data_IF_090989929713
#
_entry.id   IF_090989929713
#
_cell.length_a   1.000
_cell.length_b   1.000
_cell.length_c   1.000
_cell.angle_alpha   90.00
_cell.angle_beta   90.00
_cell.angle_gamma   90.00
#
_symmetry.space_group_name_H-M   'P 1'
#
loop_
_entity.id
_entity.type
_entity.pdbx_description
1 polymer ?
#
# COMPACT_ATOMS: atom_id res chain seq x y z
N UNK A 1 9.67 -32.46 5.72
CA UNK A 1 8.80 -31.53 5.02
C UNK A 1 8.76 -29.61 5.76
N UNK A 2 9.40 -29.39 7.20
CA UNK A 2 9.31 -28.28 7.54
C UNK A 2 10.53 -27.14 6.85
N UNK A 3 11.80 -28.06 5.75
CA UNK A 3 12.38 -26.77 5.87
C UNK A 3 12.03 -26.52 4.46
N UNK A 4 11.53 -27.08 3.30
CA UNK A 4 10.88 -26.29 2.07
C UNK A 4 10.82 -25.15 2.50
N UNK A 5 9.22 -25.49 3.58
CA UNK A 5 8.35 -24.06 3.70
C UNK A 5 8.95 -22.73 4.24
N UNK A 6 10.00 -23.25 5.22
CA UNK A 6 10.77 -22.15 5.50
C UNK A 6 11.73 -21.54 4.50
N UNK A 7 12.28 -22.28 3.63
CA UNK A 7 12.73 -21.29 2.25
C UNK A 7 12.08 -20.75 1.34
N UNK A 8 10.73 -21.23 0.61
CA UNK A 8 10.20 -20.61 0.12
C UNK A 8 9.31 -19.55 1.11
N UNK A 9 9.17 -19.23 2.48
CA UNK A 9 8.33 -18.21 3.26
C UNK A 9 9.76 -17.07 3.09
N UNK A 10 11.08 -17.53 3.16
CA UNK A 10 12.30 -16.73 3.33
C UNK A 10 12.18 -15.93 1.60
N UNK A 11 12.63 -16.83 0.72
CA UNK A 11 12.44 -15.69 -0.44
C UNK A 11 11.15 -15.38 -0.91
N UNK A 12 9.91 -15.50 -0.11
CA UNK A 12 8.66 -14.53 -0.30
C UNK A 12 8.84 -13.18 0.25
N UNK A 13 9.67 -13.64 1.68
CA UNK A 13 9.90 -11.93 2.56
C UNK A 13 11.28 -11.31 1.70
N UNK A 14 12.08 -11.42 0.84
CA UNK A 14 13.39 -11.22 0.62
C UNK A 14 12.51 -10.48 -1.22
N UNK A 15 11.62 -11.37 -1.78
CA UNK A 15 11.15 -9.98 -3.30
C UNK A 15 10.03 -9.56 -2.14
N UNK A 16 9.49 -9.29 -1.13
CA UNK A 16 8.48 -8.03 -0.42
C UNK A 16 9.56 -7.09 -0.08
N UNK A 17 10.68 -7.07 0.48
CA UNK A 17 12.14 -6.42 0.57
C UNK A 17 12.02 -5.59 -0.30
N UNK A 18 12.45 -6.14 -1.71
CA UNK A 18 12.78 -5.99 -2.71
C UNK A 18 11.85 -5.37 -3.65
N UNK A 19 10.65 -5.10 -3.05
CA UNK A 19 9.80 -4.11 -3.99
C UNK A 19 9.04 -3.37 -2.84
N UNK A 20 9.21 -3.23 -1.58
CA UNK A 20 9.48 -2.58 -0.53
C UNK A 20 10.34 -1.69 -0.79
N UNK A 21 11.91 -1.67 -1.10
CA UNK A 21 13.20 -1.05 -1.52
C UNK A 21 12.77 0.00 -2.78
N UNK A 22 11.96 -1.16 -3.80
CA UNK A 22 11.98 -0.35 -5.01
C UNK A 22 10.35 1.10 -4.96
N UNK A 23 9.67 0.62 -4.42
CA UNK A 23 8.49 1.91 -3.95
C UNK A 23 9.32 2.78 -3.18
N UNK A 24 10.12 2.76 -2.15
CA UNK A 24 11.32 3.24 -1.22
C UNK A 24 11.77 4.42 -1.87
N UNK A 25 12.50 4.01 -3.33
CA UNK A 25 13.69 4.61 -3.54
C UNK A 25 12.58 5.37 -5.30
N UNK A 26 11.68 4.72 -6.04
CA UNK A 26 10.98 5.04 -7.08
C UNK A 26 9.41 5.40 -7.16
N UNK A 27 9.01 5.39 -5.87
CA UNK A 27 7.79 5.47 -5.23
C UNK A 27 7.34 6.36 -6.59
N UNK A 28 7.32 7.83 -6.94
CA UNK A 28 6.58 8.77 -7.89
C UNK A 28 6.63 8.26 -9.06
N UNK A 29 7.94 7.21 -9.83
CA UNK A 29 7.90 6.29 -11.27
C UNK A 29 6.83 5.77 -10.96
N UNK A 30 6.56 4.64 -9.91
CA UNK A 30 6.24 3.75 -9.91
C UNK A 30 4.59 3.89 -9.01
N UNK A 31 4.45 4.68 -9.59
CA UNK A 31 3.34 5.00 -8.48
C UNK A 31 1.98 5.07 -9.77
N UNK A 32 1.96 4.58 -10.84
CA UNK A 32 0.67 4.21 -11.74
C UNK A 32 0.67 2.43 -11.72
N UNK A 33 1.75 1.77 -11.09
CA UNK A 33 1.96 0.62 -11.13
C UNK A 33 1.12 0.52 -9.97
N UNK A 34 1.61 0.75 -9.28
CA UNK A 34 0.67 0.91 -7.48
C UNK A 34 -0.43 1.46 -7.49
N UNK A 35 -0.72 2.26 -8.45
CA UNK A 35 -2.28 2.51 -8.15
C UNK A 35 -3.49 1.27 -9.08
N UNK A 36 -2.79 1.08 -10.04
CA UNK A 36 -2.89 -0.38 -11.04
C UNK A 36 -3.38 -1.50 -10.24
N UNK A 37 -2.31 -1.72 -9.10
CA UNK A 37 -2.55 -2.84 -8.16
C UNK A 37 -3.75 -3.06 -7.25
N UNK A 38 -3.79 -1.63 -6.83
CA UNK A 38 -4.57 -1.24 -5.53
C UNK A 38 -6.00 -1.14 -5.76
N UNK A 39 -6.19 -0.68 -7.42
CA UNK A 39 -7.21 -0.63 -8.08
C UNK A 39 -8.17 -1.84 -8.70
N UNK A 40 -7.23 -2.75 -9.10
CA UNK A 40 -7.46 -4.13 -8.88
C UNK A 40 -7.91 -5.19 -7.75
N UNK A 41 -7.31 -4.59 -6.58
CA UNK A 41 -8.06 -5.46 -5.21
C UNK A 41 -9.48 -4.62 -5.12
N UNK A 42 -8.59 -3.26 -5.09
CA UNK A 42 -10.31 -2.63 -5.02
C UNK A 42 -11.83 -2.99 -5.48
N UNK A 43 -11.30 -3.02 -6.91
CA UNK A 43 -11.99 -3.33 -7.83
C UNK A 43 -12.99 -4.91 -7.60
N UNK A 44 -11.73 -5.83 -7.39
CA UNK A 44 -12.48 -7.20 -6.82
C UNK A 44 -12.81 -6.97 -5.59
N UNK A 45 -12.30 -6.78 -4.75
CA UNK A 45 -13.60 -6.55 -3.39
C UNK A 45 -14.87 -6.19 -3.77
N UNK A 46 -14.97 -4.80 -4.15
CA UNK A 46 -16.02 -4.42 -4.68
C UNK A 46 -17.31 -5.09 -5.34
N UNK A 47 -16.17 -5.21 -6.49
CA UNK A 47 -17.44 -6.69 -6.99
C UNK A 47 -17.99 -8.09 -6.42
N UNK A 48 -17.12 -8.53 -5.45
CA UNK A 48 -17.40 -9.35 -4.71
C UNK A 48 -18.50 -9.37 -3.99
N UNK A 49 -18.66 -8.18 -3.47
CA UNK A 49 -19.30 -7.50 -2.81
C UNK A 49 -20.55 -7.36 -2.72
N UNK A 50 -20.41 -6.21 -4.17
CA UNK A 50 -21.88 -6.34 -4.73
C UNK A 50 -22.78 -7.67 -5.24
N UNK A 51 -21.96 -8.63 -5.87
CA UNK A 51 -22.36 -10.06 -6.05
C UNK A 51 -22.84 -10.70 -4.92
N UNK A 52 -22.20 -10.78 -3.61
CA UNK A 52 -23.12 -11.23 -2.75
C UNK A 52 -24.06 -10.94 -2.10
N UNK A 53 -24.42 -9.19 -1.98
CA UNK A 53 -25.38 -8.75 -1.61
C UNK A 53 -26.57 -8.87 -2.65
N UNK A 54 -26.51 -8.64 -3.64
CA UNK A 54 -27.35 -8.53 -4.90
C UNK A 54 -27.67 -9.39 -5.26
N UNK A 55 -27.09 -10.98 -5.36
CA UNK A 55 -27.47 -12.17 -6.01
C UNK A 55 -27.34 -13.24 -5.08
N UNK A 56 -26.91 -13.22 -3.98
CA UNK A 56 -26.54 -14.57 -3.18
C UNK A 56 -25.97 -15.89 -4.06
N UNK A 57 -24.77 -15.58 -4.89
CA UNK A 57 -24.96 -16.44 -5.81
C UNK A 57 -22.99 -16.28 -5.55
N UNK A 58 -22.74 -17.23 -5.90
CA UNK A 58 -20.92 -16.98 -5.74
C UNK A 58 -20.49 -17.47 -7.07
N UNK A 59 -21.13 -17.95 -8.22
CA UNK A 59 -20.75 -17.66 -9.71
C UNK A 59 -20.75 -16.32 -9.97
N UNK A 60 -22.13 -15.52 -9.47
CA UNK A 60 -21.80 -14.45 -9.65
C UNK A 60 -20.90 -13.33 -9.02
N UNK A 61 -20.71 -13.13 -8.13
CA UNK A 61 -19.24 -12.37 -6.70
C UNK A 61 -18.18 -13.04 -7.72
N UNK A 62 -18.02 -14.24 -8.27
CA UNK A 62 -16.37 -14.35 -8.79
C UNK A 62 -16.77 -13.09 -10.17
N UNK A 63 -17.30 -13.74 -10.96
CA UNK A 63 -17.96 -12.53 -12.67
C UNK A 63 -17.25 -11.52 -11.69
N UNK A 64 -18.56 -11.06 -11.63
CA UNK A 64 -18.26 -9.43 -10.95
C UNK A 64 -17.02 -9.06 -10.39
N UNK A 65 -16.73 -9.66 -9.59
CA UNK A 65 -15.55 -9.24 -8.85
C UNK A 65 -14.12 -9.36 -10.18
N UNK A 66 -13.68 -10.08 -10.94
CA UNK A 66 -13.33 -10.21 -11.92
C UNK A 66 -13.50 -9.09 -13.28
N UNK A 67 -15.05 -8.69 -13.40
CA UNK A 67 -15.16 -7.66 -14.21
C UNK A 67 -14.69 -6.33 -13.48
N UNK A 68 -15.16 -5.92 -12.48
CA UNK A 68 -14.96 -4.81 -11.55
C UNK A 68 -13.15 -4.84 -11.51
N UNK A 69 -12.61 -5.52 -11.27
CA UNK A 69 -11.38 -5.72 -10.98
C UNK A 69 -10.76 -4.80 -12.07
N UNK A 70 -11.24 -5.42 -13.49
CA UNK A 70 -10.59 -5.22 -15.11
C UNK A 70 -11.31 -3.38 -15.20
N UNK A 71 -11.87 -3.23 -14.89
CA UNK A 71 -12.37 -2.11 -15.35
C UNK A 71 -11.88 -1.04 -14.48
N UNK A 72 -11.77 -1.25 -12.96
CA UNK A 72 -10.89 -0.38 -12.08
C UNK A 72 -9.26 -0.05 -12.71
N UNK A 73 -8.56 -1.33 -13.08
CA UNK A 73 -7.85 -1.13 -13.32
C UNK A 73 -7.33 -0.42 -14.89
N UNK A 74 -8.41 -0.06 -15.50
CA UNK A 74 -8.30 0.49 -17.18
C UNK A 74 -8.86 2.04 -16.82
N UNK A 75 -9.88 2.13 -15.69
CA UNK A 75 -10.11 3.22 -15.94
C UNK A 75 -9.64 4.27 -15.04
N UNK A 76 -9.28 3.71 -14.02
CA UNK A 76 -8.83 4.57 -12.77
C UNK A 76 -7.43 4.94 -12.87
N UNK A 77 -6.54 4.17 -13.51
CA UNK A 77 -5.10 5.67 -13.91
C UNK A 77 -5.40 6.61 -14.57
N UNK A 78 -6.58 6.56 -15.78
CA UNK A 78 -6.87 7.73 -16.57
C UNK A 78 -7.44 8.68 -16.23
N UNK A 79 -8.41 8.80 -14.66
CA UNK A 79 -8.23 9.32 -13.93
C UNK A 79 -7.79 9.66 -12.56
N UNK A 80 -6.67 10.57 -13.18
CA UNK A 80 -5.55 10.34 -12.15
C UNK A 80 -5.68 10.94 -10.35
N UNK A 81 -6.42 11.96 -10.36
CA UNK A 81 -6.59 12.38 -9.43
C UNK A 81 -7.77 11.11 -8.48
N UNK A 82 -8.33 10.86 -9.08
CA UNK A 82 -9.03 9.47 -8.52
C UNK A 82 -8.76 8.11 -8.46
N UNK A 83 -7.14 7.97 -8.75
CA UNK A 83 -6.52 6.98 -9.01
C UNK A 83 -5.56 7.50 -7.72
N UNK A 84 -5.16 8.46 -7.98
CA UNK A 84 -4.49 8.90 -6.52
C UNK A 84 -4.94 8.56 -5.41
N UNK A 85 -6.49 9.06 -5.34
CA UNK A 85 -7.19 8.63 -3.82
C UNK A 85 -6.88 7.29 -3.75
N UNK A 86 -7.86 6.63 -4.40
CA UNK A 86 -8.10 4.90 -4.35
C UNK A 86 -6.74 4.21 -4.28
N UNK A 87 -5.69 4.45 -4.79
CA UNK A 87 -4.60 3.67 -4.34
C UNK A 87 -3.86 4.26 -2.96
N UNK A 88 -3.52 5.34 -2.78
CA UNK A 88 -3.27 5.92 -1.33
C UNK A 88 -4.28 6.11 -0.27
N UNK A 89 -5.18 5.52 -0.53
CA UNK A 89 -6.64 4.95 0.40
C UNK A 89 -6.35 3.54 0.68
N UNK A 90 -6.28 2.82 -0.14
CA UNK A 90 -6.12 1.47 -0.25
C UNK A 90 -5.19 1.22 1.14
N UNK A 91 -3.58 1.84 0.39
CA UNK A 91 -2.46 1.49 1.17
C UNK A 91 -2.53 2.39 3.10
N UNK A 92 -3.19 3.41 2.56
CA UNK A 92 -3.07 3.63 3.91
C UNK A 92 -4.45 3.18 5.33
N UNK A 93 -5.13 2.47 4.44
CA UNK A 93 -5.79 1.48 5.55
C UNK A 93 -5.49 -0.06 5.64
N UNK A 94 -4.56 -0.20 4.92
CA UNK A 94 -3.75 -1.71 4.53
C UNK A 94 -2.93 -1.27 5.53
N UNK A 95 -1.68 -0.38 5.51
CA UNK A 95 -1.30 0.42 6.60
C UNK A 95 -1.53 0.71 8.17
N UNK A 96 -2.48 1.34 8.29
CA UNK A 96 -3.25 0.98 9.43
C UNK A 96 -4.09 0.41 10.05
N UNK A 97 -4.38 -0.83 9.02
CA UNK A 97 -4.77 -1.99 9.57
C UNK A 97 -3.58 -2.96 10.42
N UNK A 98 -2.06 -2.92 9.33
CA UNK A 98 -1.47 -3.90 9.93
C UNK A 98 -0.83 -3.44 11.18
N UNK A 99 -0.72 -2.02 11.94
CA UNK A 99 -0.29 -1.43 12.57
C UNK A 99 -1.56 -1.23 14.01
N UNK A 100 -2.71 -1.42 13.59
CA UNK A 100 -3.72 -1.72 14.57
C UNK A 100 -3.71 -3.16 14.80
N UNK A 101 -3.79 -3.98 14.44
CA UNK A 101 -3.69 -5.26 14.58
C UNK A 101 -2.20 -5.76 15.52
N UNK A 102 -1.59 -4.70 15.38
CA UNK A 102 -0.16 -4.78 16.21
C UNK A 102 -0.36 -4.30 18.23
N UNK A 103 -1.53 -3.16 17.64
CA UNK A 103 -1.78 -2.59 19.19
C UNK A 103 -3.05 -2.79 20.31
N UNK A 104 -3.84 -3.50 19.19
CA UNK A 104 -4.65 -4.33 19.68
C UNK A 104 -4.92 -5.51 20.87
N UNK A 105 -3.41 -5.67 21.13
CA UNK A 105 -3.05 -6.54 22.24
C UNK A 105 -2.89 -5.79 23.72
N UNK A 106 -2.68 -4.53 23.55
CA UNK A 106 -2.14 -3.43 24.80
C UNK A 106 -3.56 -2.71 24.88
N UNK A 107 -4.63 -2.69 23.96
CA UNK A 107 -5.24 -1.71 24.03
C UNK A 107 -6.39 -2.07 23.79
N UNK A 108 -7.31 -2.10 25.30
CA UNK A 108 -8.68 -2.87 25.37
C UNK A 108 -9.94 -1.38 24.72
N UNK A 109 -9.25 -1.41 23.24
CA UNK A 109 -9.87 -0.59 22.57
C UNK A 109 -10.89 -1.68 21.52
N UNK A 110 -12.11 -0.87 21.37
CA UNK A 110 -13.07 -1.74 20.56
C UNK A 110 -12.57 -1.57 19.05
N UNK A 111 -12.78 -2.85 18.65
CA UNK A 111 -12.47 -3.22 17.06
C UNK A 111 -12.99 -2.27 16.11
N UNK A 112 -14.19 -1.85 16.59
CA UNK A 112 -14.97 -0.85 15.82
C UNK A 112 -14.57 0.30 15.83
N UNK A 113 -14.01 1.05 16.51
CA UNK A 113 -13.43 2.20 16.75
C UNK A 113 -11.97 2.25 16.15
N UNK A 114 -11.20 1.05 16.23
CA UNK A 114 -9.89 1.29 15.40
C UNK A 114 -9.93 0.69 14.18
N UNK A 115 -11.28 -0.18 13.36
CA UNK A 115 -11.56 -0.27 12.22
C UNK A 115 -11.98 1.41 11.54
N UNK A 116 -12.93 2.17 12.02
CA UNK A 116 -13.26 3.89 12.16
C UNK A 116 -12.01 4.58 11.43
N UNK A 117 -10.89 4.69 12.63
CA UNK A 117 -9.86 5.54 12.62
C UNK A 117 -8.92 4.98 11.74
N UNK A 118 -8.98 3.57 11.07
CA UNK A 118 -8.33 3.14 9.78
C UNK A 118 -8.51 3.98 9.21
N UNK A 119 -10.00 3.91 8.97
CA UNK A 119 -10.79 4.30 7.51
C UNK A 119 -10.76 5.91 7.24
N UNK A 120 -10.89 6.36 8.84
CA UNK A 120 -10.81 7.96 8.13
C UNK A 120 -9.62 8.29 8.29
N UNK A 121 -8.31 7.73 8.52
CA UNK A 121 -7.03 8.06 8.33
C UNK A 121 -6.77 7.83 6.94
N UNK A 122 -7.62 6.48 6.51
CA UNK A 122 -7.23 6.14 4.72
C UNK A 122 -7.67 7.10 3.87
N UNK A 123 -9.37 7.61 4.26
CA UNK A 123 -9.86 8.78 3.57
C UNK A 123 -8.89 9.97 3.26
N UNK A 124 -8.79 10.56 4.47
CA UNK A 124 -7.97 11.78 4.35
C UNK A 124 -6.67 11.32 3.61
N UNK A 125 -5.58 10.28 3.99
CA UNK A 125 -4.02 10.24 3.25
C UNK A 125 -4.64 10.35 1.99
N UNK A 126 -5.60 9.74 1.17
CA UNK A 126 -5.89 9.61 -0.66
C UNK A 126 -6.73 11.15 -0.73
N UNK A 127 -7.53 11.80 -0.13
CA UNK A 127 -7.30 13.39 -0.21
C UNK A 127 -6.51 14.29 -0.44
N UNK A 128 -5.60 14.06 0.84
CA UNK A 128 -4.61 14.63 0.49
C UNK A 128 -3.63 14.46 -1.01
N UNK A 129 -3.57 12.90 -1.01
CA UNK A 129 -2.69 12.74 -2.45
C UNK A 129 -3.63 13.02 -3.82
N UNK A 130 -4.62 13.15 -3.74
CA UNK A 130 -6.04 13.41 -4.59
C UNK A 130 -5.33 15.20 -5.21
N UNK A 131 -5.55 15.88 -4.14
CA UNK A 131 -4.84 16.94 -4.12
C UNK A 131 -3.53 18.16 -5.00
N UNK A 132 -2.89 16.47 -5.67
CA UNK A 132 -1.76 16.61 -6.27
C UNK A 132 -0.56 17.37 -5.61
N UNK A 133 -0.26 17.36 -4.14
CA UNK A 133 1.23 17.83 -4.16
C UNK A 133 2.42 16.51 -4.23
N UNK A 134 2.59 16.79 -5.25
CA UNK A 134 4.31 16.61 -5.56
C UNK A 134 4.97 15.50 -4.94
N UNK A 135 5.19 16.58 -3.30
CA UNK A 135 5.49 16.19 -1.49
C UNK A 135 5.02 15.26 -1.24
N UNK A 136 3.84 15.23 -0.95
CA UNK A 136 2.57 14.16 -0.42
C UNK A 136 2.85 12.82 -0.75
N UNK A 137 3.23 12.88 -2.10
CA UNK A 137 3.24 11.50 -2.84
C UNK A 137 4.25 10.96 -2.42
N UNK A 138 5.25 11.58 -2.54
CA UNK A 138 7.01 10.73 -2.41
C UNK A 138 6.95 10.42 -0.48
N UNK A 139 6.13 11.63 -0.17
CA UNK A 139 6.17 11.01 1.39
C UNK A 139 5.28 9.64 1.82
N UNK A 140 4.30 9.62 1.06
CA UNK A 140 3.85 8.27 1.59
C UNK A 140 4.03 7.44 0.78
N UNK A 141 4.74 7.56 -0.32
CA UNK A 141 5.28 6.33 -0.99
C UNK A 141 6.85 5.74 -0.30
N UNK A 142 7.23 6.56 0.37
CA UNK A 142 8.49 6.49 0.80
C UNK A 142 8.26 6.08 2.13
N UNK A 143 7.68 6.63 3.22
CA UNK A 143 6.86 5.58 4.05
C UNK A 143 6.30 4.63 3.88
N UNK A 144 5.53 4.23 3.24
CA UNK A 144 4.57 2.90 2.88
C UNK A 144 5.81 1.98 2.17
N UNK A 145 6.94 2.08 1.70
CA UNK A 145 7.73 1.28 1.04
C UNK A 145 8.54 0.96 2.07
N UNK A 146 9.26 2.01 3.15
CA UNK A 146 10.04 1.55 4.11
C UNK A 146 9.47 0.78 4.87
N UNK A 147 8.31 0.99 5.10
CA UNK A 147 7.59 -0.06 6.16
C UNK A 147 7.72 -1.73 5.63
N UNK A 148 7.44 -1.68 4.27
CA UNK A 148 7.11 -2.80 3.50
C UNK A 148 8.01 -3.45 3.90
N UNK A 149 9.50 -2.99 3.36
CA UNK A 149 10.94 -2.98 2.80
C UNK A 149 11.48 -3.55 4.62
N UNK A 150 11.12 -3.09 5.73
CA UNK A 150 11.78 -2.83 7.11
C UNK A 150 10.73 -4.63 7.49
N UNK A 151 9.34 -4.71 7.30
CA UNK A 151 8.98 -6.20 7.61
C UNK A 151 9.48 -7.29 7.06
N UNK A 152 9.37 -6.90 5.33
CA UNK A 152 10.48 -8.26 4.34
C UNK A 152 11.78 -8.30 5.54
N UNK A 153 12.22 -7.14 5.62
CA UNK A 153 13.59 -7.69 5.67
C UNK A 153 13.86 -8.32 7.10
N UNK A 154 13.30 -7.94 8.60
CA UNK A 154 12.92 -8.67 9.49
C UNK A 154 12.34 -9.75 9.65
N UNK A 155 11.70 -10.24 8.93
CA UNK A 155 10.95 -11.45 8.83
C UNK A 155 11.76 -12.13 7.98
N UNK A 156 12.83 -12.11 7.37
CA UNK A 156 14.05 -12.97 6.59
C UNK A 156 14.81 -13.26 7.92
N UNK A 157 15.09 -12.37 9.21
CA UNK A 157 16.03 -12.77 10.23
C UNK A 157 15.31 -13.34 11.68
N UNK A 158 13.93 -13.78 11.06
CA UNK A 158 12.81 -14.26 12.02
C UNK A 158 12.97 -13.21 13.54
N UNK A 159 12.68 -11.92 12.68
CA UNK A 159 12.22 -10.96 13.88
C UNK A 159 10.63 -10.69 13.63
N UNK A 160 9.80 -10.36 14.81
CA UNK A 160 8.69 -9.89 14.91
C UNK A 160 7.97 -8.87 14.77
N UNK A 161 7.02 -8.16 14.18
CA UNK A 161 6.97 -6.72 13.77
C UNK A 161 6.71 -5.94 14.37
N UNK A 162 6.35 -6.51 15.97
CA UNK A 162 6.76 -5.70 17.28
C UNK A 162 7.63 -4.92 17.85
N UNK A 163 9.00 -5.03 17.20
CA UNK A 163 10.16 -4.92 18.00
C UNK A 163 10.19 -3.38 17.30
N UNK A 164 10.70 -2.33 18.14
CA UNK A 164 11.58 -1.40 18.48
C UNK A 164 12.29 -0.97 16.93
N UNK A 165 13.14 -2.38 16.95
CA UNK A 165 14.42 -2.23 15.89
C UNK A 165 13.55 -2.48 14.13
N UNK A 166 12.29 -2.75 14.31
CA UNK A 166 11.63 -2.63 12.93
C UNK A 166 11.15 -0.96 12.60
N UNK A 167 10.73 -0.45 13.05
CA UNK A 167 10.13 0.86 13.28
C UNK A 167 11.76 2.00 12.90
N UNK A 168 12.82 1.35 13.44
CA UNK A 168 13.86 2.37 13.54
C UNK A 168 14.50 2.10 12.20
N UNK A 169 14.25 0.90 11.42
CA UNK A 169 14.93 0.49 10.47
C UNK A 169 13.64 0.94 9.33
N UNK A 170 12.63 0.77 9.46
CA UNK A 170 11.46 1.72 8.51
C UNK A 170 11.97 3.14 8.33
N UNK A 171 11.85 3.53 9.66
CA UNK A 171 12.04 5.26 9.60
C UNK A 171 13.35 5.52 8.75
N UNK A 172 14.28 4.57 8.82
CA UNK A 172 15.71 4.66 7.96
C UNK A 172 15.51 4.69 6.65
N UNK A 173 14.70 3.81 6.23
CA UNK A 173 14.41 3.34 4.83
C UNK A 173 13.34 4.50 4.27
N UNK A 174 12.52 5.07 4.68
CA UNK A 174 11.75 6.40 4.68
C UNK A 174 12.11 7.58 4.09
N UNK A 175 13.33 7.78 5.41
CA UNK A 175 14.01 9.09 5.16
C UNK A 175 14.84 9.04 3.84
N UNK A 176 15.84 7.75 3.83
CA UNK A 176 17.00 7.55 2.46
C UNK A 176 15.92 7.66 1.02
N UNK A 177 15.27 7.41 1.32
CA UNK A 177 13.69 7.09 0.26
C UNK A 177 13.08 8.43 -0.18
N UNK A 178 13.10 9.51 1.05
CA UNK A 178 12.55 10.72 0.98
C UNK A 178 13.65 11.73 0.17
N UNK A 179 14.88 11.31 0.74
CA UNK A 179 15.88 12.12 0.19
C UNK A 179 16.76 11.38 -1.20
N UNK A 180 16.26 10.02 -1.80
CA UNK A 180 16.29 9.80 -3.12
C UNK A 180 15.46 10.75 -4.14
N UNK A 181 14.41 10.54 -3.79
CA UNK A 181 12.69 10.75 -4.04
C UNK A 181 13.39 12.83 -4.27
N UNK A 182 13.46 13.06 -3.85
CA UNK A 182 13.77 14.55 -3.90
C UNK A 182 14.81 14.87 -4.77
N UNK A 183 16.10 14.16 -4.52
CA UNK A 183 17.56 14.45 -5.59
C UNK A 183 17.07 14.42 -6.79
N UNK A 184 16.28 13.16 -7.10
CA UNK A 184 16.19 12.45 -8.31
C UNK A 184 15.30 13.58 -8.91
N UNK A 185 14.11 14.42 -8.90
CA UNK A 185 13.16 14.63 -9.45
C UNK A 185 13.16 16.43 -9.37
N UNK A 186 14.10 16.83 -8.29
CA UNK A 186 14.43 18.02 -8.56
C UNK A 186 15.19 18.27 -9.26
N UNK A 187 16.68 17.53 -9.49
CA UNK A 187 17.59 17.97 -10.91
C UNK A 187 16.78 17.95 -12.24
N UNK A 188 16.39 16.95 -12.68
CA UNK A 188 15.41 17.27 -14.12
C UNK A 188 14.67 18.02 -14.41
N UNK A 189 15.61 19.23 -15.09
CA UNK A 189 14.82 20.64 -15.51
C UNK A 189 13.58 20.14 -16.08
N UNK A 190 12.60 21.32 -15.82
CA UNK A 190 11.43 21.76 -16.21
C UNK A 190 11.69 21.83 -17.67
N UNK A 191 11.00 20.32 -18.32
CA UNK A 191 11.14 20.68 -20.02
C UNK A 191 9.75 21.59 -20.30
N UNK A 192 10.21 22.75 -20.32
CA UNK A 192 9.14 23.57 -20.69
C UNK A 192 8.41 23.60 -21.84
N UNK A 193 7.24 22.72 -21.71
CA UNK A 193 6.42 22.88 -23.11
C UNK A 193 6.01 23.78 -24.01
N UNK A 194 7.04 23.88 -24.43
CA UNK A 194 6.55 24.56 -25.70
C UNK A 194 5.04 23.81 -26.92
#
# INVERSE_FOLDING_TARGET
MGNIGIVIAKIAFIIITAIGIGITLRGRSTMIWIVSVCSFWSGAIGGAMVGILAFDSIILMIILAAVFAVLMVVVVPHLRSIGYFIGISSLGWLLCRILTSNISSDVSLSDNILLFLSLVVAVVMGFMAACRSKYIITFITSISGGIIASVGLLAVFGAYFTDIKTWIIAAVFAAIGILVQFSIYDLRPSKKRK
#
